data_IF_769537691242
#
_entry.id   IF_769537691242
#
_cell.length_a   1.000
_cell.length_b   1.000
_cell.length_c   1.000
_cell.angle_alpha   90.00
_cell.angle_beta   90.00
_cell.angle_gamma   90.00
#
_symmetry.space_group_name_H-M   'P 1'
#
loop_
_entity.id
_entity.type
_entity.pdbx_description
1 polymer ?
#
# COMPACT_ATOMS: atom_id res chain seq x y z
N UNK A 1 -28.21 -8.77 -15.44
CA UNK A 1 -28.31 -9.38 -14.12
C UNK A 1 -28.16 -10.34 -13.93
N UNK A 2 -27.55 -11.24 -13.05
CA UNK A 2 -27.03 -12.47 -12.76
C UNK A 2 -27.85 -13.58 -12.49
N UNK A 3 -27.99 -14.85 -12.71
CA UNK A 3 -28.69 -16.01 -12.87
C UNK A 3 -28.89 -16.20 -11.17
N UNK A 4 -29.64 -16.74 -10.74
CA UNK A 4 -30.10 -17.20 -9.30
C UNK A 4 -28.80 -18.04 -9.06
N UNK A 5 -28.46 -18.46 -7.58
CA UNK A 5 -27.84 -19.59 -7.94
C UNK A 5 -28.35 -20.52 -7.17
N UNK A 6 -27.77 -22.25 -7.05
CA UNK A 6 -27.92 -23.03 -7.03
C UNK A 6 -29.42 -23.25 -5.48
N UNK A 7 -28.45 -22.75 -4.22
CA UNK A 7 -28.91 -22.34 -3.06
C UNK A 7 -30.51 -21.82 -3.41
N UNK A 8 -29.95 -20.69 -3.97
CA UNK A 8 -31.90 -19.87 -4.30
C UNK A 8 -32.86 -20.54 -4.64
N UNK A 9 -32.31 -20.74 -5.92
CA UNK A 9 -33.07 -21.73 -6.80
C UNK A 9 -34.27 -22.77 -5.89
N UNK A 10 -33.18 -23.60 -5.14
CA UNK A 10 -34.25 -24.63 -4.21
C UNK A 10 -34.93 -24.11 -2.79
N UNK A 11 -34.30 -23.02 -2.15
CA UNK A 11 -34.80 -22.08 -1.56
C UNK A 11 -36.27 -21.48 -1.82
N UNK A 12 -36.32 -20.93 -2.69
CA UNK A 12 -37.47 -20.53 -3.81
C UNK A 12 -38.65 -21.20 -4.10
N UNK A 13 -38.00 -22.93 -4.05
CA UNK A 13 -38.80 -24.14 -4.37
C UNK A 13 -39.41 -24.50 -3.13
N UNK A 14 -38.42 -23.90 -2.14
CA UNK A 14 -39.06 -24.46 -0.42
C UNK A 14 -40.23 -23.49 0.02
N UNK A 15 -40.38 -22.83 -0.91
CA UNK A 15 -41.24 -21.38 -0.38
C UNK A 15 -40.73 -20.20 0.63
N UNK A 16 -38.99 -20.27 0.28
CA UNK A 16 -38.65 -18.74 1.41
C UNK A 16 -38.45 -17.75 0.50
N UNK A 17 -38.46 -16.90 1.21
CA UNK A 17 -38.53 -15.70 0.63
C UNK A 17 -37.32 -14.70 1.17
N UNK A 18 -36.82 -13.26 0.47
CA UNK A 18 -36.28 -12.56 0.95
C UNK A 18 -36.35 -12.05 2.51
N UNK A 19 -37.47 -11.92 2.95
CA UNK A 19 -37.97 -11.53 4.46
C UNK A 19 -37.95 -12.43 5.30
N UNK A 20 -38.46 -13.68 4.54
CA UNK A 20 -38.62 -15.09 5.75
C UNK A 20 -37.42 -16.15 5.02
N UNK A 21 -36.16 -15.90 5.61
CA UNK A 21 -35.18 -17.67 4.98
C UNK A 21 -34.73 -17.58 6.41
N UNK A 22 -34.48 -19.12 6.52
CA UNK A 22 -33.93 -19.68 7.34
C UNK A 22 -32.82 -18.86 8.12
N UNK A 23 -32.28 -19.23 9.31
CA UNK A 23 -31.04 -18.52 10.15
C UNK A 23 -29.93 -18.68 9.29
N UNK A 24 -29.52 -19.58 8.70
CA UNK A 24 -28.36 -19.80 8.19
C UNK A 24 -28.11 -19.51 6.76
N UNK A 25 -28.90 -18.74 5.96
CA UNK A 25 -28.73 -17.97 5.32
C UNK A 25 -28.79 -16.67 5.38
N UNK A 26 -28.25 -15.73 4.15
CA UNK A 26 -28.64 -14.53 4.47
C UNK A 26 -29.18 -14.14 2.83
N UNK A 27 -29.78 -12.39 2.68
CA UNK A 27 -29.36 -11.89 1.60
C UNK A 27 -28.42 -11.27 1.04
N UNK A 28 -27.74 -11.48 -0.06
CA UNK A 28 -26.89 -10.91 -0.53
C UNK A 28 -26.37 -9.57 -0.76
N UNK A 29 -25.58 -9.15 -0.14
CA UNK A 29 -25.57 -7.84 0.03
C UNK A 29 -24.72 -6.81 -1.20
N UNK A 30 -24.23 -7.64 -2.00
CA UNK A 30 -23.70 -6.80 -3.16
C UNK A 30 -24.22 -6.60 -3.97
N UNK A 31 -24.61 -5.46 -4.71
CA UNK A 31 -25.48 -4.06 -5.44
C UNK A 31 -27.30 -5.04 -5.69
N UNK A 32 -27.47 -5.12 -4.61
CA UNK A 32 -28.52 -5.27 -4.14
C UNK A 32 -29.79 -4.45 -5.51
N UNK A 33 -30.65 -5.18 -6.11
CA UNK A 33 -31.71 -4.45 -7.00
C UNK A 33 -32.43 -3.65 -5.82
N UNK A 34 -32.87 -2.75 -5.87
CA UNK A 34 -33.92 -1.79 -5.10
C UNK A 34 -35.41 -2.54 -4.91
N UNK A 35 -35.98 -3.28 -6.21
CA UNK A 35 -37.21 -3.77 -6.02
C UNK A 35 -36.97 -5.52 -5.98
N UNK A 36 -36.16 -5.88 -5.73
CA UNK A 36 -35.78 -7.58 -5.62
C UNK A 36 -34.68 -7.41 -4.72
N UNK A 37 -34.83 -7.78 -3.41
CA UNK A 37 -32.96 -7.60 -3.10
C UNK A 37 -32.58 -9.16 -3.65
N UNK A 38 -33.26 -10.23 -3.80
CA UNK A 38 -32.52 -11.28 -4.62
C UNK A 38 -31.94 -11.23 -5.64
N UNK A 39 -32.24 -10.16 -6.30
CA UNK A 39 -31.44 -9.73 -8.10
C UNK A 39 -29.88 -9.33 -7.04
N UNK A 40 -29.27 -9.90 -6.54
CA UNK A 40 -27.83 -9.43 -6.72
C UNK A 40 -27.13 -9.91 -7.08
N UNK A 41 -25.43 -9.20 -7.35
CA UNK A 41 -24.18 -9.67 -7.83
C UNK A 41 -23.77 -11.54 -6.85
N UNK A 42 -24.31 -11.72 -5.59
CA UNK A 42 -23.98 -12.81 -5.29
C UNK A 42 -25.03 -14.36 -6.12
N UNK A 43 -25.83 -13.64 -6.65
CA UNK A 43 -27.58 -14.52 -7.28
C UNK A 43 -28.29 -15.34 -5.91
N UNK A 44 -28.03 -14.48 -4.89
CA UNK A 44 -29.57 -14.06 -4.46
C UNK A 44 -28.81 -14.49 -2.69
N UNK A 45 -29.78 -15.59 -2.26
CA UNK A 45 -29.09 -16.17 -0.58
C UNK A 45 -27.93 -16.63 -0.96
N UNK A 46 -26.80 -16.06 0.44
CA UNK A 46 -25.49 -16.76 0.28
C UNK A 46 -25.53 -17.23 1.95
N UNK A 47 -24.59 -17.99 2.10
CA UNK A 47 -24.27 -19.14 3.20
C UNK A 47 -23.82 -18.00 4.53
N UNK A 48 -24.51 -17.64 5.45
CA UNK A 48 -24.02 -16.92 7.09
C UNK A 48 -22.46 -17.94 7.20
N UNK A 49 -21.07 -17.35 7.18
CA UNK A 49 -19.93 -17.85 7.55
C UNK A 49 -19.95 -19.19 9.07
N UNK A 50 -20.77 -18.56 9.47
CA UNK A 50 -21.27 -19.27 10.81
C UNK A 50 -21.49 -20.61 10.31
N UNK A 51 -22.27 -21.01 9.41
CA UNK A 51 -22.91 -22.38 8.67
C UNK A 51 -21.93 -22.85 8.13
N UNK A 52 -21.08 -21.84 6.84
CA UNK A 52 -20.07 -22.50 6.38
C UNK A 52 -19.17 -23.52 7.58
N UNK A 53 -18.67 -23.10 8.72
CA UNK A 53 -17.62 -23.28 9.11
C UNK A 53 -18.04 -24.62 9.85
N UNK A 54 -19.43 -24.94 9.96
CA UNK A 54 -20.13 -26.63 10.26
C UNK A 54 -19.92 -27.48 9.08
N UNK A 55 -19.88 -27.03 7.57
CA UNK A 55 -20.21 -27.75 6.81
C UNK A 55 -18.89 -27.89 6.47
N UNK A 56 -19.12 -29.83 6.18
CA UNK A 56 -17.93 -30.31 5.47
C UNK A 56 -18.09 -31.07 4.34
N UNK A 57 -17.10 -30.59 3.55
CA UNK A 57 -16.70 -30.44 1.65
C UNK A 57 -15.59 -31.65 1.75
N UNK A 58 -15.70 -32.28 0.54
CA UNK A 58 -15.19 -33.58 -0.12
C UNK A 58 -14.39 -32.97 -1.64
N UNK A 59 -13.34 -33.54 -1.63
CA UNK A 59 -12.68 -33.10 -3.13
C UNK A 59 -12.92 -34.28 -3.74
N UNK A 60 -12.73 -34.14 -5.36
CA UNK A 60 -13.00 -35.79 -5.92
C UNK A 60 -12.19 -36.57 -5.93
N UNK A 61 -10.95 -36.55 -5.42
CA UNK A 61 -10.04 -37.55 -4.50
C UNK A 61 -9.72 -38.53 -3.29
N UNK A 62 -11.50 -37.55 -2.38
CA UNK A 62 -11.88 -38.59 -1.41
C UNK A 62 -11.68 -37.64 -0.03
N UNK A 63 -10.62 -36.55 -0.42
CA UNK A 63 -10.31 -35.98 1.35
C UNK A 63 -11.39 -34.78 1.43
N UNK A 64 -11.53 -35.34 2.60
CA UNK A 64 -12.62 -34.39 3.84
C UNK A 64 -12.08 -33.18 3.53
N UNK A 65 -12.94 -31.97 3.83
CA UNK A 65 -12.34 -30.58 4.36
C UNK A 65 -13.60 -29.84 5.25
N UNK A 66 -12.80 -29.23 5.72
CA UNK A 66 -13.59 -27.89 6.83
C UNK A 66 -13.81 -26.78 5.32
N UNK A 67 -15.66 -26.71 6.08
CA UNK A 67 -15.76 -25.08 4.81
C UNK A 67 -15.06 -23.91 5.49
N UNK A 68 -14.19 -23.38 6.42
CA UNK A 68 -12.99 -22.73 6.95
C UNK A 68 -11.91 -22.95 5.84
N UNK A 69 -11.46 -23.81 5.54
CA UNK A 69 -10.01 -24.27 4.38
C UNK A 69 -10.80 -23.56 3.38
N UNK A 70 -11.94 -23.66 2.87
CA UNK A 70 -12.45 -23.56 1.48
C UNK A 70 -12.92 -22.23 0.88
N UNK A 71 -11.99 -21.92 -0.36
CA UNK A 71 -12.72 -20.49 -0.78
C UNK A 71 -14.05 -20.43 -1.77
N UNK A 72 -14.32 -19.34 -1.47
CA UNK A 72 -15.62 -18.92 -2.69
C UNK A 72 -15.22 -17.83 -3.18
N UNK A 73 -15.94 -16.84 -4.21
CA UNK A 73 -15.64 -15.65 -5.08
C UNK A 73 -14.87 -15.77 -6.05
N UNK A 74 -14.52 -16.98 -6.87
CA UNK A 74 -14.24 -17.44 -8.05
C UNK A 74 -14.88 -17.41 -9.51
N UNK A 75 -14.75 -16.60 -10.84
CA UNK A 75 -15.71 -16.72 -11.41
C UNK A 75 -14.70 -17.32 -12.76
N UNK A 76 -14.91 -18.33 -13.53
CA UNK A 76 -14.08 -19.02 -14.69
C UNK A 76 -14.80 -19.29 -15.82
N UNK A 77 -14.61 -18.72 -16.14
CA UNK A 77 -14.82 -19.57 -18.07
C UNK A 77 -16.65 -19.46 -17.71
N UNK A 78 -17.23 -18.98 -16.98
CA UNK A 78 -18.84 -18.59 -17.14
C UNK A 78 -19.08 -19.62 -15.51
N UNK A 79 -18.44 -20.12 -15.17
CA UNK A 79 -18.63 -21.13 -13.66
C UNK A 79 -18.63 -19.99 -12.28
N UNK A 80 -19.24 -20.53 -11.72
CA UNK A 80 -19.12 -19.37 -10.69
C UNK A 80 -18.99 -20.57 -9.15
N UNK A 81 -17.60 -20.40 -8.44
CA UNK A 81 -16.80 -21.30 -7.52
C UNK A 81 -17.21 -20.98 -6.44
N UNK A 82 -18.60 -21.30 -6.35
CA UNK A 82 -19.33 -20.53 -4.58
C UNK A 82 -19.90 -21.69 -3.66
N UNK A 83 -20.05 -21.13 -2.69
CA UNK A 83 -20.31 -22.21 -1.63
C UNK A 83 -21.98 -23.16 -2.27
N UNK A 84 -22.90 -21.62 -2.50
CA UNK A 84 -24.10 -21.44 -3.32
C UNK A 84 -24.15 -22.22 -4.69
N UNK A 85 -23.24 -22.50 -4.73
CA UNK A 85 -23.60 -23.53 -6.26
C UNK A 85 -22.69 -24.62 -6.35
N UNK A 86 -22.75 -25.27 -4.76
CA UNK A 86 -21.88 -26.52 -4.61
C UNK A 86 -20.63 -27.00 -5.58
N UNK A 87 -19.82 -25.61 -5.92
CA UNK A 87 -18.85 -25.78 -6.81
C UNK A 87 -17.45 -24.78 -6.01
N UNK A 88 -17.50 -25.18 -4.19
CA UNK A 88 -16.20 -24.55 -3.44
C UNK A 88 -14.95 -25.14 -4.48
N UNK A 89 -13.74 -23.62 -4.16
CA UNK A 89 -12.48 -24.52 -4.26
C UNK A 89 -11.98 -24.81 -2.90
N UNK A 90 -10.47 -25.45 -3.23
CA UNK A 90 -9.54 -25.44 -2.16
C UNK A 90 -8.32 -25.30 -2.75
N UNK A 91 -7.36 -25.62 -1.95
CA UNK A 91 -6.03 -25.24 -2.10
C UNK A 91 -5.50 -26.30 -2.13
N UNK A 92 -5.47 -27.77 -3.11
CA UNK A 92 -4.49 -29.25 -3.14
C UNK A 92 -3.48 -29.26 -2.00
N UNK A 93 -3.26 -30.07 -1.36
CA UNK A 93 -2.26 -29.80 -0.04
C UNK A 93 -1.12 -30.53 -0.65
N UNK A 94 -1.17 -31.49 -1.71
CA UNK A 94 0.01 -31.96 -2.40
C UNK A 94 0.88 -31.19 -3.52
N UNK A 95 0.07 -29.67 -3.50
CA UNK A 95 0.23 -29.07 -4.55
C UNK A 95 0.47 -29.54 -6.25
N UNK A 96 -0.13 -30.17 -6.41
CA UNK A 96 -0.40 -30.82 -7.45
C UNK A 96 -1.00 -29.84 -8.79
N UNK A 97 -0.25 -30.17 -10.09
CA UNK A 97 -0.74 -28.67 -10.73
C UNK A 97 -2.14 -29.40 -12.00
N UNK A 98 -1.51 -30.15 -12.47
CA UNK A 98 -2.07 -31.33 -13.15
C UNK A 98 -2.97 -32.61 -12.62
N UNK A 99 -4.12 -32.69 -12.25
CA UNK A 99 -4.83 -33.71 -11.40
C UNK A 99 -6.17 -34.32 -12.67
N UNK A 100 -5.84 -35.39 -12.61
CA UNK A 100 -6.71 -36.24 -14.14
C UNK A 100 -8.87 -35.95 -13.15
N UNK A 101 -8.72 -36.13 -11.60
CA UNK A 101 -10.06 -35.56 -10.89
C UNK A 101 -10.00 -34.36 -10.52
N UNK A 102 -9.52 -33.68 -10.95
CA UNK A 102 -9.60 -31.77 -11.13
C UNK A 102 -10.48 -31.72 -11.95
N UNK A 103 -11.79 -30.05 -11.72
CA UNK A 103 -12.25 -30.14 -12.55
C UNK A 103 -11.96 -29.58 -14.14
N UNK A 104 -11.97 -29.54 -15.06
CA UNK A 104 -11.32 -29.14 -16.77
C UNK A 104 -11.19 -27.61 -16.79
N UNK A 105 -12.11 -27.16 -16.22
CA UNK A 105 -12.29 -25.92 -16.10
C UNK A 105 -11.18 -24.67 -15.35
N UNK A 106 -10.46 -25.62 -14.10
CA UNK A 106 -9.55 -24.86 -13.64
C UNK A 106 -8.37 -25.26 -13.99
N UNK A 107 -7.87 -23.86 -14.38
CA UNK A 107 -6.16 -23.63 -14.65
C UNK A 107 -5.59 -24.66 -14.09
N UNK A 108 -4.16 -25.08 -14.87
CA UNK A 108 -3.26 -25.75 -14.57
C UNK A 108 -1.84 -24.52 -14.09
N UNK A 109 -2.29 -23.76 -14.59
CA UNK A 109 -0.86 -22.74 -14.83
C UNK A 109 -1.29 -21.53 -14.14
N UNK A 110 -0.70 -20.55 -13.54
CA UNK A 110 -0.25 -19.56 -13.03
C UNK A 110 -0.88 -19.89 -11.39
N UNK A 111 -1.42 -18.78 -10.21
CA UNK A 111 -1.39 -18.66 -9.57
C UNK A 111 -2.47 -19.33 -8.62
N UNK A 112 -3.81 -19.64 -9.39
CA UNK A 112 -4.49 -21.10 -8.88
C UNK A 112 -4.50 -22.36 -9.62
N UNK A 113 -2.99 -22.22 -9.70
CA UNK A 113 -2.74 -24.02 -10.70
C UNK A 113 -2.94 -25.42 -9.53
N UNK A 114 -2.63 -25.05 -8.49
CA UNK A 114 -3.21 -26.02 -7.22
C UNK A 114 -4.51 -26.06 -6.82
N UNK A 115 -5.19 -25.24 -7.54
CA UNK A 115 -7.01 -25.45 -6.72
C UNK A 115 -7.32 -26.40 -7.23
N UNK A 116 -8.62 -26.83 -6.72
CA UNK A 116 -9.30 -28.14 -6.91
C UNK A 116 -10.73 -27.78 -6.23
N UNK A 117 -11.41 -28.32 -6.93
CA UNK A 117 -12.91 -28.45 -6.86
C UNK A 117 -13.75 -28.82 -5.40
N UNK A 118 -14.45 -28.92 -4.51
CA UNK A 118 -14.85 -29.50 -3.53
C UNK A 118 -16.65 -29.34 -3.70
N UNK A 119 -17.33 -30.29 -2.92
CA UNK A 119 -18.79 -30.45 -3.49
C UNK A 119 -19.14 -30.87 -1.43
N UNK A 120 -20.08 -30.30 -0.75
CA UNK A 120 -20.60 -30.19 -0.08
C UNK A 120 -20.95 -31.89 0.48
N UNK A 121 -20.88 -32.34 1.65
CA UNK A 121 -21.22 -33.70 1.90
C UNK A 121 -22.26 -33.61 3.01
N UNK A 122 -23.23 -34.71 3.35
CA UNK A 122 -23.62 -34.56 4.53
C UNK A 122 -23.06 -35.24 5.58
N UNK A 123 -22.18 -35.88 5.68
CA UNK A 123 -21.10 -36.51 6.10
C UNK A 123 -20.26 -35.55 7.46
N UNK A 124 -20.22 -36.42 8.49
CA UNK A 124 -19.91 -35.25 9.88
C UNK A 124 -18.03 -35.32 9.94
N UNK A 125 -17.31 -34.43 9.61
CA UNK A 125 -16.20 -33.92 9.23
C UNK A 125 -15.53 -35.29 10.24
N UNK A 126 -14.58 -36.00 9.63
CA UNK A 126 -13.26 -36.91 10.12
C UNK A 126 -12.01 -36.05 10.42
N UNK A 127 -11.34 -35.56 11.06
CA UNK A 127 -9.95 -35.27 10.83
C UNK A 127 -8.89 -36.70 10.17
N UNK A 128 -9.51 -37.60 10.33
CA UNK A 128 -8.38 -38.84 9.68
C UNK A 128 -8.72 -38.87 8.40
N UNK A 129 -7.36 -38.60 7.67
CA UNK A 129 -7.50 -38.75 6.19
C UNK A 129 -8.18 -37.40 5.78
N UNK A 130 -8.16 -36.06 6.63
CA UNK A 130 -8.58 -34.61 5.97
C UNK A 130 -7.48 -33.83 5.14
N UNK A 131 -7.85 -32.93 4.42
CA UNK A 131 -7.05 -31.90 4.35
C UNK A 131 -6.39 -31.23 5.44
N UNK A 132 -7.00 -30.94 6.38
CA UNK A 132 -6.22 -30.45 7.58
C UNK A 132 -5.10 -31.05 8.24
N UNK A 133 -5.07 -32.35 8.08
CA UNK A 133 -4.27 -33.45 8.81
C UNK A 133 -3.07 -33.44 7.84
N UNK A 134 -3.42 -33.56 6.51
CA UNK A 134 -2.19 -33.96 5.57
C UNK A 134 -1.34 -32.54 5.57
N UNK A 135 -2.18 -31.14 5.76
CA UNK A 135 -1.86 -29.97 6.20
C UNK A 135 -0.64 -30.05 7.20
N UNK A 136 -0.86 -30.41 8.50
CA UNK A 136 -0.56 -30.54 9.67
C UNK A 136 0.65 -31.67 9.61
N UNK A 137 0.63 -32.54 8.86
CA UNK A 137 1.91 -33.29 8.41
C UNK A 137 2.99 -32.75 7.96
N UNK A 138 2.27 -32.10 6.83
CA UNK A 138 3.23 -31.41 6.00
C UNK A 138 4.14 -30.44 6.20
N UNK A 139 3.40 -29.39 7.04
CA UNK A 139 3.90 -28.10 8.43
C UNK A 139 5.10 -29.21 9.22
N UNK A 140 4.88 -30.09 9.75
CA UNK A 140 5.71 -30.65 10.91
C UNK A 140 6.79 -31.16 9.48
N UNK A 141 6.83 -31.54 8.88
CA UNK A 141 7.80 -32.22 8.09
C UNK A 141 8.56 -31.27 7.60
N UNK A 142 7.87 -30.03 7.28
CA UNK A 142 8.60 -28.49 6.91
C UNK A 142 9.42 -28.18 7.94
N UNK A 143 9.24 -28.26 9.47
CA UNK A 143 9.56 -27.83 10.42
C UNK A 143 10.79 -28.51 10.62
N UNK A 144 10.57 -29.70 10.48
CA UNK A 144 11.73 -31.03 10.20
C UNK A 144 13.28 -30.50 10.04
N UNK A 145 12.69 -30.51 8.14
CA UNK A 145 13.29 -29.95 7.27
C UNK A 145 14.56 -28.84 7.61
N UNK A 146 13.23 -27.53 8.46
CA UNK A 146 13.73 -26.31 8.51
C UNK A 146 15.14 -26.65 9.94
N UNK A 147 14.99 -27.56 10.76
CA UNK A 147 15.75 -27.85 11.46
C UNK A 147 17.64 -28.24 11.27
N UNK A 148 16.84 -29.59 10.50
CA UNK A 148 18.00 -30.01 9.88
C UNK A 148 19.08 -28.79 8.79
N UNK A 149 18.54 -28.04 7.83
CA UNK A 149 18.87 -27.08 7.57
C UNK A 149 19.89 -25.76 7.79
N UNK A 150 18.75 -25.66 9.72
CA UNK A 150 20.07 -25.00 10.06
C UNK A 150 21.08 -25.44 10.88
N UNK A 151 21.01 -26.74 11.42
CA UNK A 151 21.75 -27.77 11.53
C UNK A 151 23.33 -27.90 10.74
N UNK A 152 22.75 -28.11 9.37
CA UNK A 152 23.68 -28.20 8.24
C UNK A 152 24.73 -26.94 7.72
N UNK A 153 23.79 -25.98 8.27
CA UNK A 153 24.82 -24.47 8.13
C UNK A 153 25.20 -23.86 9.56
N UNK A 154 25.33 -25.34 9.94
CA UNK A 154 26.11 -25.24 11.98
C UNK A 154 25.74 -23.62 12.64
N UNK A 155 24.55 -23.43 12.44
CA UNK A 155 23.63 -22.48 13.30
C UNK A 155 23.81 -20.77 12.23
N UNK A 156 24.54 -20.87 11.07
CA UNK A 156 24.42 -19.80 10.46
C UNK A 156 23.62 -19.28 9.40
N UNK A 157 22.04 -19.90 9.85
CA UNK A 157 20.94 -19.54 9.08
C UNK A 157 20.11 -18.63 10.09
N UNK A 158 19.75 -17.80 9.61
CA UNK A 158 18.72 -16.33 10.20
C UNK A 158 16.66 -16.69 9.42
N UNK A 159 15.88 -17.03 10.12
CA UNK A 159 14.87 -17.45 9.75
C UNK A 159 14.21 -15.70 8.86
N UNK A 160 14.47 -14.31 9.53
CA UNK A 160 14.37 -13.73 8.32
C UNK A 160 14.56 -14.11 6.64
N UNK A 161 15.59 -14.40 6.73
CA UNK A 161 16.19 -14.63 5.04
C UNK A 161 15.86 -16.23 4.75
N UNK A 162 15.65 -16.87 5.64
CA UNK A 162 15.03 -18.28 5.26
C UNK A 162 13.60 -18.02 4.20
N UNK A 163 13.42 -18.83 3.45
CA UNK A 163 12.05 -19.23 3.12
C UNK A 163 12.23 -20.88 2.40
N UNK A 164 11.01 -21.50 2.75
CA UNK A 164 10.57 -22.68 2.21
C UNK A 164 10.00 -22.63 0.48
N UNK A 165 10.96 -23.24 -0.04
CA UNK A 165 10.27 -23.30 -1.99
C UNK A 165 9.73 -23.98 -1.81
N UNK A 166 8.48 -23.82 -2.20
CA UNK A 166 7.51 -25.59 -1.84
C UNK A 166 7.50 -26.07 -3.54
N UNK A 167 7.91 -25.69 -4.67
CA UNK A 167 8.13 -26.47 -5.66
C UNK A 167 9.06 -27.30 -5.56
N UNK A 168 10.20 -26.71 -4.99
CA UNK A 168 12.26 -27.64 -4.89
C UNK A 168 11.58 -28.98 -3.32
N UNK A 169 10.43 -28.39 -2.56
CA UNK A 169 10.32 -28.63 -1.31
C UNK A 169 11.62 -28.56 -0.72
N UNK A 170 12.32 -27.68 -0.28
CA UNK A 170 13.61 -27.22 0.18
C UNK A 170 13.31 -26.08 0.97
N UNK A 171 13.97 -26.09 1.82
CA UNK A 171 14.84 -24.56 2.68
C UNK A 171 15.47 -23.84 1.60
N UNK A 172 15.68 -22.70 1.11
CA UNK A 172 16.52 -22.05 0.97
C UNK A 172 16.72 -20.68 1.54
N UNK A 173 18.13 -20.27 1.67
CA UNK A 173 18.46 -18.44 2.37
C UNK A 173 19.33 -17.97 1.59
N UNK A 174 18.80 -16.78 1.62
CA UNK A 174 19.60 -15.85 0.54
C UNK A 174 19.20 -14.07 1.54
N UNK A 175 20.47 -13.94 1.56
CA UNK A 175 21.22 -13.34 2.53
C UNK A 175 20.68 -11.83 1.52
N UNK A 176 19.92 -10.80 2.16
CA UNK A 176 19.21 -9.57 2.18
C UNK A 176 19.19 -7.99 2.76
N UNK A 177 20.30 -7.79 2.76
CA UNK A 177 20.39 -6.95 4.12
C UNK A 177 19.39 -6.08 4.62
N UNK A 178 18.74 -5.40 3.19
CA UNK A 178 17.85 -4.42 3.29
C UNK A 178 16.38 -4.74 4.53
N UNK A 179 15.85 -6.07 4.39
CA UNK A 179 15.67 -6.60 5.51
C UNK A 179 15.38 -6.84 6.73
N UNK A 180 17.29 -7.03 6.95
CA UNK A 180 17.92 -6.31 8.77
C UNK A 180 17.64 -4.96 8.46
N UNK A 181 17.89 -4.01 7.86
CA UNK A 181 17.68 -2.77 8.07
C UNK A 181 16.42 -2.23 8.15
N UNK A 182 15.07 -2.96 7.52
CA UNK A 182 13.75 -2.89 7.81
C UNK A 182 13.51 -3.12 9.22
N UNK A 183 13.89 -4.29 9.79
CA UNK A 183 14.02 -5.16 11.14
C UNK A 183 14.55 -4.48 11.89
N UNK A 184 15.92 -3.41 11.57
CA UNK A 184 16.21 -2.90 13.04
C UNK A 184 17.27 -3.60 13.60
N UNK A 185 17.49 -4.93 12.89
CA UNK A 185 18.20 -5.54 13.76
C UNK A 185 19.72 -5.54 14.41
N UNK A 186 20.24 -6.00 15.62
CA UNK A 186 20.90 -5.27 16.74
C UNK A 186 21.57 -6.87 17.14
N UNK A 187 22.24 -7.01 17.90
CA UNK A 187 23.44 -7.79 18.35
C UNK A 187 24.00 -8.68 17.93
N UNK A 188 23.89 -10.65 18.17
CA UNK A 188 24.61 -10.82 17.10
C UNK A 188 23.75 -11.46 15.56
N UNK A 189 24.37 -11.44 14.62
CA UNK A 189 23.97 -12.01 13.51
C UNK A 189 24.31 -13.45 12.88
N UNK A 190 23.31 -14.16 12.88
CA UNK A 190 23.79 -15.70 12.80
C UNK A 190 24.57 -15.89 11.36
N UNK A 191 23.77 -15.07 10.46
CA UNK A 191 24.59 -14.99 9.01
C UNK A 191 25.92 -14.48 8.88
N UNK A 192 26.68 -13.78 9.29
CA UNK A 192 27.76 -13.10 9.58
C UNK A 192 28.44 -13.64 10.68
N UNK A 193 27.66 -14.09 11.61
CA UNK A 193 28.99 -15.27 12.50
C UNK A 193 29.58 -14.55 13.59
N UNK A 194 28.88 -13.18 13.88
CA UNK A 194 29.54 -11.97 14.60
C UNK A 194 28.66 -11.15 15.40
N UNK A 195 28.67 -10.35 16.13
CA UNK A 195 28.18 -9.36 16.56
C UNK A 195 28.28 -8.08 15.76
N UNK A 196 26.90 -7.38 15.51
CA UNK A 196 27.16 -6.40 14.59
C UNK A 196 27.55 -5.08 15.73
N UNK A 197 28.29 -4.39 14.59
CA UNK A 197 28.78 -3.66 15.09
C UNK A 197 27.69 -1.93 15.62
N UNK A 198 28.22 -1.75 16.56
CA UNK A 198 27.33 -0.54 17.75
C UNK A 198 27.63 0.63 17.27
N UNK A 199 28.05 0.70 16.41
CA UNK A 199 28.64 2.05 15.65
C UNK A 199 27.37 1.91 14.41
N UNK A 200 26.43 2.99 14.16
CA UNK A 200 25.23 3.34 13.00
C UNK A 200 25.75 3.98 11.81
N UNK A 201 25.54 3.92 10.83
CA UNK A 201 25.55 4.78 9.54
C UNK A 201 24.20 4.82 8.51
N UNK A 202 24.76 4.78 7.72
CA UNK A 202 23.43 4.64 6.03
C UNK A 202 24.46 4.41 4.61
N UNK A 203 23.54 3.50 4.35
CA UNK A 203 24.91 3.70 2.65
C UNK A 203 23.94 4.89 1.98
N UNK A 204 25.16 5.88 1.51
CA UNK A 204 24.92 7.01 0.88
C UNK A 204 25.26 6.30 -0.55
N UNK A 205 25.08 7.12 -1.71
CA UNK A 205 24.99 6.92 -3.09
C UNK A 205 24.24 8.45 -3.55
N UNK A 206 25.37 8.79 -4.92
CA UNK A 206 25.30 10.08 -5.72
C UNK A 206 24.65 9.58 -6.79
N UNK A 207 23.54 10.75 -7.11
CA UNK A 207 22.74 10.44 -8.05
C UNK A 207 23.24 11.41 -9.74
N UNK A 208 23.92 11.31 -10.57
CA UNK A 208 24.19 11.72 -11.89
C UNK A 208 22.90 11.44 -12.64
N UNK A 209 21.96 12.75 -13.02
CA UNK A 209 20.79 12.89 -14.30
C UNK A 209 21.25 13.72 -15.12
N UNK A 210 21.36 13.27 -16.31
CA UNK A 210 21.75 13.91 -17.38
C UNK A 210 20.24 13.78 -18.36
N UNK A 211 20.51 14.85 -18.57
CA UNK A 211 19.13 15.15 -19.29
C UNK A 211 18.98 16.50 -20.23
N UNK A 212 18.02 15.94 -21.38
CA UNK A 212 17.83 17.69 -22.36
C UNK A 212 16.99 18.83 -21.73
N UNK A 213 17.32 19.89 -21.68
CA UNK A 213 16.86 21.35 -21.84
C UNK A 213 15.82 21.37 -22.51
N UNK A 214 14.55 21.16 -22.29
CA UNK A 214 13.51 21.05 -22.64
C UNK A 214 12.56 22.89 -22.41
N UNK A 215 13.16 23.00 -21.59
CA UNK A 215 12.79 24.67 -21.15
C UNK A 215 13.50 25.27 -22.06
N UNK A 216 14.57 25.33 -22.80
CA UNK A 216 15.26 26.10 -23.60
C UNK A 216 14.69 26.36 -25.01
N UNK A 217 13.69 24.77 -25.38
CA UNK A 217 13.21 25.11 -26.61
C UNK A 217 12.76 26.23 -27.73
N UNK A 218 13.12 26.49 -28.49
CA UNK A 218 12.49 27.55 -29.18
C UNK A 218 13.82 28.64 -28.53
N UNK A 219 14.50 28.72 -28.00
CA UNK A 219 15.78 29.68 -27.68
C UNK A 219 17.33 29.20 -28.69
N UNK A 220 18.20 30.18 -28.69
CA UNK A 220 19.36 29.60 -29.33
C UNK A 220 20.29 28.54 -28.59
N UNK A 221 19.96 28.05 -27.33
CA UNK A 221 20.15 26.92 -26.58
C UNK A 221 19.65 25.66 -26.65
N UNK A 222 18.31 25.56 -27.67
CA UNK A 222 17.89 24.34 -28.02
C UNK A 222 18.63 23.34 -27.92
N UNK A 223 18.50 22.07 -28.07
CA UNK A 223 19.45 21.17 -27.90
C UNK A 223 20.22 20.84 -26.50
N UNK A 224 20.66 21.70 -25.57
CA UNK A 224 21.65 21.74 -25.07
C UNK A 224 21.52 20.48 -23.61
N UNK A 225 22.40 19.45 -23.37
CA UNK A 225 22.12 18.73 -22.50
C UNK A 225 22.94 18.93 -21.25
N UNK A 226 22.16 19.15 -20.02
CA UNK A 226 22.55 19.56 -18.75
C UNK A 226 22.93 17.80 -18.16
N UNK A 227 24.07 17.69 -16.82
CA UNK A 227 24.04 17.29 -15.77
C UNK A 227 23.80 17.47 -15.01
N UNK A 228 23.30 16.84 -13.83
CA UNK A 228 23.02 17.12 -12.84
C UNK A 228 23.51 16.21 -11.39
N UNK A 229 24.21 16.41 -10.38
CA UNK A 229 24.68 15.09 -9.53
C UNK A 229 23.87 16.37 -8.18
N UNK A 230 23.09 15.08 -7.96
CA UNK A 230 22.65 15.17 -5.97
C UNK A 230 23.47 13.80 -5.61
N UNK A 231 24.24 14.74 -4.60
CA UNK A 231 25.13 14.04 -3.84
C UNK A 231 24.78 13.41 -1.98
N UNK A 232 25.32 12.47 -1.53
CA UNK A 232 24.65 12.18 -0.43
C UNK A 232 23.38 11.58 -0.06
N UNK A 233 22.62 10.99 -0.98
CA UNK A 233 21.11 10.21 -0.77
C UNK A 233 21.29 8.55 0.09
N UNK A 234 20.43 9.09 1.06
CA UNK A 234 20.56 7.43 2.08
C UNK A 234 19.82 6.25 1.03
N UNK A 235 20.07 5.10 1.06
CA UNK A 235 19.36 4.45 0.68
C UNK A 235 18.15 4.05 1.88
N UNK A 236 18.29 3.70 3.36
CA UNK A 236 17.91 3.59 4.43
C UNK A 236 17.12 4.75 4.60
N UNK A 237 15.55 5.09 5.17
CA UNK A 237 15.22 5.94 6.17
C UNK A 237 16.04 6.39 7.28
N UNK A 238 16.15 5.30 8.44
CA UNK A 238 16.89 5.22 9.64
C UNK A 238 18.58 5.25 9.42
N UNK A 239 19.15 5.24 10.03
CA UNK A 239 20.75 4.95 10.17
C UNK A 239 20.64 3.64 10.69
N UNK A 240 20.83 2.42 10.30
CA UNK A 240 22.16 0.71 10.60
C UNK A 240 22.98 1.00 11.18
N UNK A 241 23.25 -0.64 11.69
CA UNK A 241 24.59 -1.43 11.66
C UNK A 241 25.21 -0.81 10.58
N UNK A 242 26.62 -0.78 11.14
CA UNK A 242 27.86 -0.62 9.55
C UNK A 242 28.25 -1.79 9.06
N UNK A 243 27.63 -2.97 9.41
CA UNK A 243 28.08 -4.60 9.15
C UNK A 243 26.72 -4.73 8.32
N UNK A 244 25.98 -4.36 8.26
CA UNK A 244 24.66 -4.06 7.38
C UNK A 244 24.52 -3.39 6.31
N UNK A 245 25.26 -2.30 6.34
CA UNK A 245 25.62 -1.03 5.22
C UNK A 245 26.60 -1.96 4.55
N UNK A 246 27.53 -2.03 4.76
CA UNK A 246 28.44 -2.75 4.15
C UNK A 246 28.06 -3.97 3.04
N UNK A 247 27.56 -4.67 4.00
CA UNK A 247 26.83 -5.93 3.52
C UNK A 247 25.68 -6.05 2.06
N UNK A 248 25.03 -4.58 2.31
CA UNK A 248 23.89 -3.62 1.61
C UNK A 248 25.24 -3.23 0.17
N UNK A 249 26.59 -3.01 0.97
CA UNK A 249 26.75 -1.95 -0.77
C UNK A 249 27.46 -3.28 -1.36
N UNK A 250 27.72 -4.37 -0.96
CA UNK A 250 28.23 -5.36 -1.88
C UNK A 250 27.88 -6.43 -2.53
N UNK A 251 26.11 -6.71 -2.41
CA UNK A 251 25.28 -6.97 -2.40
C UNK A 251 24.11 -7.07 -3.13
N UNK A 252 23.98 -5.60 -3.25
CA UNK A 252 22.16 -5.03 -3.07
C UNK A 252 22.46 -4.05 -4.63
N UNK A 253 23.56 -3.64 -5.26
CA UNK A 253 23.42 -3.02 -6.46
C UNK A 253 22.55 -2.82 -7.07
N UNK A 254 22.58 -4.16 -8.08
CA UNK A 254 21.28 -4.28 -8.65
C UNK A 254 19.70 -3.79 -8.17
N UNK A 255 19.67 -4.34 -6.88
CA UNK A 255 18.38 -3.97 -6.53
C UNK A 255 18.10 -2.54 -6.14
N UNK A 256 19.23 -1.97 -6.16
CA UNK A 256 19.64 -0.38 -5.78
C UNK A 256 18.94 0.43 -6.79
N UNK A 257 19.47 -0.39 -8.16
CA UNK A 257 19.33 0.24 -9.42
C UNK A 257 18.08 -0.03 -10.25
N UNK A 258 17.74 -1.50 -9.88
CA UNK A 258 15.89 -1.53 -10.29
C UNK A 258 15.20 -0.44 -9.56
N UNK A 259 15.20 -0.52 -7.76
CA UNK A 259 14.94 0.69 -7.08
C UNK A 259 14.74 2.15 -7.86
N UNK A 260 16.03 2.61 -8.40
CA UNK A 260 15.93 3.69 -8.90
C UNK A 260 15.31 3.76 -10.28
N UNK A 261 15.84 2.73 -10.98
CA UNK A 261 14.89 3.00 -12.22
C UNK A 261 13.31 3.20 -12.03
N UNK A 262 12.53 2.30 -11.05
CA UNK A 262 11.52 2.40 -11.06
C UNK A 262 10.47 3.95 -9.93
N UNK A 263 11.53 4.38 -9.70
CA UNK A 263 11.04 5.57 -9.12
C UNK A 263 11.28 6.41 -10.68
N UNK A 264 12.07 6.40 -11.38
CA UNK A 264 12.25 7.56 -12.17
C UNK A 264 11.38 6.97 -13.72
N UNK A 265 10.96 5.78 -13.54
CA UNK A 265 10.49 4.93 -15.05
C UNK A 265 9.58 5.87 -15.96
N UNK A 266 8.90 6.58 -14.85
CA UNK A 266 8.04 7.63 -15.93
C UNK A 266 8.85 8.62 -16.89
N UNK A 267 9.52 9.70 -16.29
CA UNK A 267 11.05 10.43 -16.85
C UNK A 267 11.76 9.67 -18.18
N UNK A 268 12.26 8.63 -17.74
CA UNK A 268 12.90 7.38 -18.89
C UNK A 268 12.00 6.93 -19.93
N UNK A 269 10.77 6.58 -19.58
CA UNK A 269 9.63 6.27 -20.47
C UNK A 269 9.51 7.66 -21.45
N UNK A 270 9.43 8.54 -20.80
CA UNK A 270 9.22 9.79 -21.65
C UNK A 270 10.16 10.32 -22.64
N UNK A 271 11.47 9.88 -22.23
CA UNK A 271 12.14 10.36 -22.78
C UNK A 271 12.80 9.21 -24.28
N UNK A 272 12.35 8.45 -23.93
CA UNK A 272 12.55 7.22 -24.60
C UNK A 272 11.09 7.61 -26.11
N UNK A 273 10.45 7.61 -25.09
CA UNK A 273 9.18 7.51 -26.29
C UNK A 273 8.98 8.98 -27.04
N UNK A 274 9.90 9.63 -26.75
CA UNK A 274 9.68 11.39 -27.22
C UNK A 274 11.27 11.32 -28.00
N UNK A 275 12.18 10.33 -27.65
CA UNK A 275 13.70 10.17 -28.28
C UNK A 275 14.29 11.36 -27.96
N UNK A 276 14.28 11.93 -26.40
CA UNK A 276 15.11 12.60 -25.79
C UNK A 276 15.80 12.33 -24.76
N UNK A 277 16.72 12.71 -24.56
CA UNK A 277 18.20 12.49 -23.54
C UNK A 277 17.57 12.25 -22.09
N UNK A 278 17.37 11.27 -21.59
CA UNK A 278 17.31 11.53 -20.25
C UNK A 278 18.17 10.17 -19.52
N UNK A 279 19.22 10.34 -18.54
CA UNK A 279 19.99 9.13 -18.15
C UNK A 279 20.01 9.04 -16.62
N UNK A 280 20.10 8.21 -16.52
CA UNK A 280 20.65 7.98 -14.64
C UNK A 280 21.55 7.35 -14.50
N UNK A 281 22.52 7.70 -13.66
CA UNK A 281 23.92 6.87 -13.07
C UNK A 281 24.25 6.97 -11.96
N UNK A 282 24.44 5.29 -11.40
CA UNK A 282 24.68 5.70 -9.66
C UNK A 282 26.17 5.79 -9.42
N UNK A 283 26.89 6.94 -8.53
CA UNK A 283 27.88 6.82 -8.36
C UNK A 283 28.21 6.52 -6.72
N UNK A 284 29.46 6.27 -6.21
CA UNK A 284 29.58 5.92 -5.27
C UNK A 284 29.31 5.77 -4.57
N UNK A 285 28.43 4.80 -4.25
CA UNK A 285 27.86 4.03 -3.53
C UNK A 285 28.68 3.19 -2.13
N UNK A 286 28.59 4.15 -0.79
CA UNK A 286 29.61 4.13 0.16
C UNK A 286 28.51 3.54 1.33
N UNK A 287 29.53 2.77 2.39
CA UNK A 287 28.72 2.60 4.13
C UNK A 287 29.60 3.64 5.02
N UNK A 288 28.66 4.50 5.50
CA UNK A 288 29.56 5.62 6.62
C UNK A 288 28.30 6.44 7.42
N UNK A 289 29.28 6.38 8.49
CA UNK A 289 28.10 6.86 9.74
C UNK A 289 27.57 8.33 8.96
N UNK A 290 28.08 9.35 8.34
CA UNK A 290 28.00 10.43 7.83
C UNK A 290 27.81 10.63 6.61
N UNK A 291 27.47 11.27 5.54
CA UNK A 291 27.79 11.43 4.64
C UNK A 291 29.20 12.00 4.37
N UNK A 292 30.42 11.44 3.91
CA UNK A 292 31.37 12.33 3.63
C UNK A 292 31.45 13.45 2.14
N UNK A 293 31.73 14.39 1.97
CA UNK A 293 32.39 15.26 0.91
C UNK A 293 33.55 15.51 0.30
N UNK A 294 33.94 15.05 -0.74
CA UNK A 294 34.61 15.13 -1.45
C UNK A 294 34.91 16.40 -1.89
N UNK A 295 35.71 17.27 -1.96
CA UNK A 295 35.77 18.45 -2.29
C UNK A 295 36.43 18.18 -3.85
N UNK A 296 37.73 17.72 -3.76
CA UNK A 296 38.08 17.35 -4.85
C UNK A 296 37.32 17.32 -6.35
N UNK A 297 36.65 16.44 -5.88
CA UNK A 297 35.61 15.57 -6.86
C UNK A 297 34.11 16.55 -7.34
N UNK A 298 33.93 16.82 -6.44
CA UNK A 298 33.35 18.51 -6.39
C UNK A 298 34.14 19.40 -7.14
N UNK A 299 35.21 20.24 -7.20
CA UNK A 299 36.13 21.22 -7.78
C UNK A 299 35.79 20.62 -9.24
N UNK A 300 35.82 19.24 -9.80
CA UNK A 300 36.64 18.85 -10.72
C UNK A 300 35.00 18.84 -11.37
N UNK A 301 34.01 18.31 -10.73
CA UNK A 301 32.27 17.98 -11.48
C UNK A 301 32.11 20.17 -11.80
N UNK A 302 32.30 20.54 -11.12
CA UNK A 302 32.29 21.83 -11.37
C UNK A 302 32.83 22.46 -12.70
N UNK A 303 34.08 22.38 -12.31
CA UNK A 303 34.82 22.71 -13.73
C UNK A 303 34.06 21.88 -15.27
N UNK A 304 33.91 20.79 -14.98
CA UNK A 304 32.65 19.93 -15.82
C UNK A 304 32.01 20.48 -16.39
N UNK A 305 31.16 21.54 -15.62
CA UNK A 305 30.14 22.62 -16.11
C UNK A 305 28.77 21.30 -15.10
N UNK A 306 29.15 20.52 -14.14
CA UNK A 306 27.96 19.58 -13.60
C UNK A 306 27.26 20.45 -12.70
N UNK A 307 26.27 20.42 -12.47
CA UNK A 307 25.53 21.09 -11.34
C UNK A 307 25.15 20.39 -10.57
N UNK A 308 26.07 20.72 -8.87
CA UNK A 308 26.11 19.85 -7.60
C UNK A 308 24.96 20.64 -7.12
N UNK A 309 23.96 19.54 -6.42
CA UNK A 309 23.54 19.36 -5.10
C UNK A 309 23.62 19.00 -4.44
N UNK A 310 23.35 18.82 -2.76
CA UNK A 310 23.31 17.89 -1.59
C UNK A 310 22.24 17.59 -1.30
N UNK A 311 21.58 16.12 -0.83
CA UNK A 311 20.55 15.88 -0.70
C UNK A 311 20.01 16.23 0.60
N UNK A 312 20.85 16.26 1.57
CA UNK A 312 20.63 16.57 2.75
C UNK A 312 19.98 18.40 2.90
N UNK A 313 20.78 19.17 2.01
CA UNK A 313 20.03 20.95 1.81
C UNK A 313 19.16 20.68 1.52
N UNK A 314 18.69 19.97 0.57
CA UNK A 314 17.40 19.86 -0.16
C UNK A 314 16.33 19.64 0.23
N UNK A 315 16.32 18.34 1.22
CA UNK A 315 15.01 18.14 2.01
C UNK A 315 15.24 18.85 3.03
N UNK A 316 16.48 19.73 3.74
CA UNK A 316 16.24 20.79 4.88
C UNK A 316 15.42 22.15 4.33
N UNK A 317 15.62 22.01 3.45
CA UNK A 317 14.77 23.94 2.12
C UNK A 317 13.74 23.04 2.46
N UNK A 318 13.10 22.02 1.63
CA UNK A 318 11.92 21.38 1.22
C UNK A 318 10.90 21.38 2.62
N UNK A 319 11.81 21.08 4.04
CA UNK A 319 11.11 20.88 5.34
C UNK A 319 10.58 22.50 5.54
N UNK A 320 11.77 23.55 5.19
CA UNK A 320 11.74 24.57 5.89
C UNK A 320 10.36 25.50 4.90
N UNK A 321 10.07 25.04 3.20
CA UNK A 321 9.25 25.54 2.93
C UNK A 321 8.04 25.22 2.94
N UNK A 322 7.59 23.57 3.04
CA UNK A 322 6.86 23.61 3.56
C UNK A 322 6.21 23.79 5.40
N UNK A 323 7.33 24.24 5.93
CA UNK A 323 6.87 25.06 7.37
C UNK A 323 6.13 26.16 6.89
N UNK A 324 6.94 27.16 6.10
CA UNK A 324 6.44 28.65 5.62
C UNK A 324 5.03 28.30 4.69
N UNK A 325 4.38 27.05 3.90
CA UNK A 325 3.82 27.50 3.31
C UNK A 325 2.72 26.69 4.17
N UNK A 326 2.92 26.17 5.70
CA UNK A 326 1.87 26.06 6.59
C UNK A 326 1.57 27.46 7.30
N UNK A 327 2.44 28.43 7.57
CA UNK A 327 2.16 29.53 8.44
C UNK A 327 1.86 30.23 7.52
N UNK A 328 1.78 30.55 6.46
CA UNK A 328 1.17 31.68 5.39
C UNK A 328 -0.31 30.84 5.01
N UNK A 329 -0.40 29.65 4.86
CA UNK A 329 -1.90 29.62 4.71
C UNK A 329 -2.61 29.52 5.90
N UNK A 330 -2.39 29.55 6.80
CA UNK A 330 -2.71 29.36 8.45
C UNK A 330 -2.99 31.20 8.92
N UNK A 331 -2.02 31.68 8.52
CA UNK A 331 -2.70 33.08 8.19
C UNK A 331 -3.84 33.15 7.57
N UNK A 332 -3.43 33.38 5.94
CA UNK A 332 -4.48 33.33 5.28
C UNK A 332 -6.19 32.61 5.95
N UNK A 333 -6.08 31.64 6.26
CA UNK A 333 -7.03 31.13 7.29
C UNK A 333 -7.67 32.24 8.15
N UNK A 334 -6.66 32.99 8.94
CA UNK A 334 -7.05 33.58 10.44
C UNK A 334 -7.79 34.81 9.35
N UNK A 335 -7.12 35.87 8.24
CA UNK A 335 -7.34 36.79 7.58
C UNK A 335 -8.97 36.61 7.46
N UNK A 336 -9.31 35.50 6.57
CA UNK A 336 -10.57 35.07 6.40
C UNK A 336 -11.33 34.75 7.33
N UNK A 337 -11.42 34.54 8.34
CA UNK A 337 -12.47 34.62 9.18
C UNK A 337 -12.53 35.54 10.14
N UNK A 338 -11.07 36.48 10.13
CA UNK A 338 -11.46 37.80 10.78
C UNK A 338 -12.28 38.46 9.97
N UNK A 339 -12.39 38.50 8.25
CA UNK A 339 -13.38 39.08 7.65
C UNK A 339 -14.34 39.06 7.58
N UNK A 340 -14.30 36.92 7.94
CA UNK A 340 -16.13 37.24 7.75
C UNK A 340 -16.50 37.35 8.92
N UNK A 341 -16.43 37.87 10.40
CA UNK A 341 -16.43 38.61 11.58
C UNK A 341 -16.60 39.56 11.33
N UNK A 342 -15.98 40.43 10.41
CA UNK A 342 -15.95 41.73 10.19
C UNK A 342 -17.33 42.03 9.59
N UNK A 343 -17.34 41.10 8.80
CA UNK A 343 -18.65 41.33 7.25
C UNK A 343 -20.17 40.84 7.78
N UNK A 344 -20.57 39.87 8.51
CA UNK A 344 -21.33 39.29 8.96
C UNK A 344 -22.10 39.20 10.53
N UNK A 345 -20.81 39.68 11.14
CA UNK A 345 -21.07 39.11 12.70
C UNK A 345 -20.60 38.07 13.54
N UNK A 346 -19.97 37.50 14.43
CA UNK A 346 -20.02 36.08 14.62
C UNK A 346 -20.90 35.21 15.33
N UNK A 347 -22.11 36.26 16.08
CA UNK A 347 -23.52 35.31 16.16
C UNK A 347 -24.10 34.91 15.27
N UNK A 348 -24.18 35.68 14.07
CA UNK A 348 -24.90 35.34 12.90
C UNK A 348 -24.65 33.97 12.11
N UNK A 349 -23.23 33.33 12.37
CA UNK A 349 -22.63 32.18 11.67
C UNK A 349 -23.51 31.37 12.27
N UNK A 350 -23.46 30.19 11.10
CA UNK A 350 -23.88 28.79 11.21
C UNK A 350 -23.04 28.18 12.72
N UNK A 351 -23.51 26.96 13.26
CA UNK A 351 -22.81 26.41 14.93
C UNK A 351 -21.74 25.51 14.21
N UNK A 352 -21.68 24.78 13.05
CA UNK A 352 -20.27 24.28 12.47
C UNK A 352 -18.78 25.57 12.33
N UNK A 353 -19.45 26.68 11.90
CA UNK A 353 -18.59 27.85 11.34
C UNK A 353 -18.15 28.23 12.67
N UNK A 354 -18.83 28.28 13.65
CA UNK A 354 -18.53 29.10 15.01
C UNK A 354 -17.35 28.39 15.71
N UNK A 355 -17.86 26.46 15.32
CA UNK A 355 -16.87 25.90 15.75
C UNK A 355 -15.31 25.67 15.01
N UNK A 356 -15.48 26.27 13.89
CA UNK A 356 -14.11 26.23 12.54
C UNK A 356 -13.66 27.69 12.96
N UNK A 357 -14.03 28.52 13.55
CA UNK A 357 -13.44 30.15 13.90
C UNK A 357 -12.25 29.87 15.59
N UNK A 358 -13.31 29.27 16.36
CA UNK A 358 -13.04 29.25 17.72
C UNK A 358 -11.71 28.11 17.69
N UNK A 359 -11.56 27.27 16.72
CA UNK A 359 -10.55 26.54 16.68
C UNK A 359 -8.98 27.00 15.83
N UNK A 360 -9.69 28.22 15.50
CA UNK A 360 -8.21 29.02 14.91
C UNK A 360 -8.05 30.61 14.98
N UNK A 361 -8.81 30.94 15.58
CA UNK A 361 -8.41 32.22 16.38
C UNK A 361 -9.19 32.38 17.73
N UNK A 362 -8.20 32.88 18.63
CA UNK A 362 -8.45 32.81 20.43
C UNK A 362 -9.74 33.57 20.19
N UNK A 363 -11.03 33.46 21.72
CA UNK A 363 -11.69 33.44 22.05
C UNK A 363 -11.67 35.37 22.25
N UNK A 364 -10.32 35.79 22.43
CA UNK A 364 -9.75 37.55 22.90
C UNK A 364 -10.07 38.17 21.18
N UNK A 365 -9.62 37.49 20.27
CA UNK A 365 -9.50 38.08 18.67
C UNK A 365 -10.95 38.18 18.25
N UNK A 366 -11.54 36.78 18.65
CA UNK A 366 -13.29 36.99 18.07
C UNK A 366 -14.12 38.01 18.83
N UNK A 367 -13.55 38.70 20.26
CA UNK A 367 -14.41 39.69 21.08
C UNK A 367 -14.22 40.68 20.23
N UNK A 368 -13.18 41.29 20.14
CA UNK A 368 -12.41 42.38 20.04
C UNK A 368 -13.28 42.47 18.48
N UNK A 369 -12.75 42.07 17.50
CA UNK A 369 -13.72 41.63 16.16
C UNK A 369 -15.14 42.30 15.79
N UNK A 370 -15.89 41.19 16.50
CA UNK A 370 -17.74 41.45 17.11
C UNK A 370 -17.56 43.24 17.52
N UNK A 371 -16.65 42.97 18.38
CA UNK A 371 -17.00 44.78 19.12
C UNK A 371 -16.61 45.95 17.62
N UNK A 372 -15.85 45.27 17.10
CA UNK A 372 -15.47 45.99 15.71
C UNK A 372 -16.70 46.28 14.86
N UNK A 373 -17.10 45.27 14.46
CA UNK A 373 -18.60 44.79 14.01
C UNK A 373 -19.79 46.07 14.63
N UNK A 374 -19.81 45.64 15.55
CA UNK A 374 -21.00 46.15 16.28
C UNK A 374 -21.02 47.65 16.18
N UNK A 375 -19.11 48.35 16.66
CA UNK A 375 -19.53 49.59 16.18
C UNK A 375 -19.30 50.25 14.88
N UNK A 376 -19.27 49.19 13.80
CA UNK A 376 -19.30 49.67 11.96
C UNK A 376 -21.07 49.81 12.16
N UNK A 377 -22.00 48.48 12.45
CA UNK A 377 -23.01 48.25 12.49
C UNK A 377 -23.90 50.16 13.16
N UNK A 378 -23.20 50.05 14.04
CA UNK A 378 -24.03 51.52 15.18
C UNK A 378 -23.70 52.53 14.30
N UNK A 379 -22.24 52.74 13.44
CA UNK A 379 -22.15 53.90 12.61
C UNK A 379 -23.05 54.03 11.52
N UNK A 380 -23.57 52.98 10.92
CA UNK A 380 -24.11 52.64 9.53
C UNK A 380 -25.42 53.08 9.77
N UNK A 381 -26.24 52.66 10.99
CA UNK A 381 -27.50 52.74 11.79
C UNK A 381 -27.07 54.52 11.86
N UNK A 382 -26.67 54.96 12.35
CA UNK A 382 -26.22 56.51 12.82
C UNK A 382 -25.77 57.28 11.70
N UNK A 383 -25.95 56.73 10.49
CA UNK A 383 -25.57 57.34 8.97
C UNK A 383 -26.74 58.41 8.67
N UNK A 384 -27.09 59.71 8.79
CA UNK A 384 -28.25 60.29 8.26
C UNK A 384 -29.00 60.02 6.41
N UNK A 385 -29.68 59.19 6.30
CA UNK A 385 -30.47 59.21 5.44
C UNK A 385 -30.74 60.52 4.53
N UNK A 386 -29.77 60.62 3.55
CA UNK A 386 -29.95 61.56 2.92
C UNK A 386 -31.40 61.67 1.77
N UNK A 387 -32.70 62.44 2.64
CA UNK A 387 -33.80 61.90 1.87
C UNK A 387 -33.77 63.04 0.93
N UNK A 388 -33.85 62.47 -0.10
CA UNK A 388 -34.21 63.54 -1.66
C UNK A 388 -35.65 64.07 -1.82
N UNK A 389 -35.38 65.30 -1.35
CA UNK A 389 -37.03 65.82 -1.13
C UNK A 389 -37.32 65.64 -2.94
N UNK A 390 -37.56 64.94 -3.60
CA UNK A 390 -38.13 64.52 -4.91
C UNK A 390 -39.07 63.38 -4.73
N UNK A 391 -39.64 62.76 -3.24
CA UNK A 391 -40.20 61.56 -3.33
C UNK A 391 -41.55 61.60 -2.28
N UNK A 392 -41.68 63.01 -1.84
CA UNK A 392 -43.09 63.39 -1.53
C UNK A 392 -43.98 64.37 -1.82
N UNK A 393 -44.06 63.88 -3.22
CA UNK A 393 -45.33 64.73 -3.98
C UNK A 393 -46.46 63.01 -4.33
#
# INVERSE_FOLDING_TARGET
>A
MREYNKLTKELLAEGYSAECHPDYVMVGSTCPDKDNPLSNLDGGFVYVRSHIRKMTFRTPCGLQCRGESCMSSLELEGIEWTFENDMATVQCPYRIAVCEDKHESLPCTGVIKTWCNVHQVDEPYQYENSLEQVEELEEKRISEDKREFIEARKGRACEHHMYYDPEQRAWTMRYRPQICAQNNCRGYCPILGKELDKKRGNVFYDLKTTYLRTDLNGTLFEGQVDSHIEKGRRVFQRPVSLDICRSYEKLCKAELEASIRLKYHSQLFYAEFHHEKFEIDILNIRSECRASRDLLEDLENLKQGIKISFYEENEQWKQKQKKEARRVAQKKKQEHFERLILKSGYASQTREMQKKIEKILSAERIRELEAEYEKRIRAERERPVQLNLFEML
#
